data_IF_875664833046
#
_entry.id   IF_875664833046
#
_cell.length_a   1.000
_cell.length_b   1.000
_cell.length_c   1.000
_cell.angle_alpha   90.00
_cell.angle_beta   90.00
_cell.angle_gamma   90.00
#
_symmetry.space_group_name_H-M   'P 1'
#
loop_
_entity.id
_entity.type
_entity.pdbx_description
1 polymer ?
#
# COMPACT_ATOMS: atom_id res chain seq x y z
N UNK A 1 -6.49 -6.34 3.25
CA UNK A 1 -6.88 -5.28 3.86
C UNK A 1 -8.38 -5.12 3.14
N UNK A 2 -9.41 -5.34 2.06
CA UNK A 2 -10.58 -5.09 1.81
C UNK A 2 -11.47 -6.20 2.82
N UNK A 3 -11.13 -7.33 3.66
CA UNK A 3 -12.01 -8.19 4.27
C UNK A 3 -11.96 -7.64 5.59
N UNK A 4 -10.53 -7.57 6.15
CA UNK A 4 -10.07 -7.79 7.53
C UNK A 4 -10.13 -6.07 8.08
N UNK A 5 -10.06 -4.64 6.87
CA UNK A 5 -9.93 -3.63 7.41
C UNK A 5 -11.23 -2.90 6.68
N UNK A 6 -12.11 -3.55 6.06
CA UNK A 6 -13.02 -2.85 5.23
C UNK A 6 -13.05 -1.53 5.00
N UNK A 7 -11.69 -1.78 4.12
CA UNK A 7 -11.21 -0.85 3.34
C UNK A 7 -11.65 -0.78 1.84
N UNK A 8 -12.26 0.28 1.10
CA UNK A 8 -13.30 -0.52 -0.10
C UNK A 8 -12.24 -0.97 -1.21
N UNK A 9 -12.26 -1.84 -1.80
CA UNK A 9 -11.43 -2.56 -2.76
C UNK A 9 -10.94 -1.88 -3.63
N UNK A 10 -11.79 -0.56 -4.57
CA UNK A 10 -11.91 0.24 -5.78
C UNK A 10 -10.45 1.52 -5.21
N UNK A 11 -10.21 1.79 -4.05
CA UNK A 11 -9.18 2.20 -3.20
C UNK A 11 -7.87 1.52 -3.08
N UNK A 12 -8.50 0.45 -2.61
CA UNK A 12 -7.13 -0.56 -2.22
C UNK A 12 -6.50 -1.66 -3.92
N UNK A 13 -6.96 -1.24 -4.52
CA UNK A 13 -7.00 -1.77 -5.85
C UNK A 13 -6.09 -0.68 -6.66
N UNK A 14 -5.74 0.33 -6.59
CA UNK A 14 -5.49 1.87 -7.20
C UNK A 14 -4.21 1.56 -6.37
N UNK A 15 -4.26 1.99 -4.95
CA UNK A 15 -3.46 2.28 -3.94
C UNK A 15 -2.20 1.41 -3.59
N UNK A 16 -2.93 0.30 -2.90
CA UNK A 16 -1.56 -0.79 -3.24
C UNK A 16 -0.58 -1.41 -4.14
N UNK A 17 -0.34 -1.44 -5.77
CA UNK A 17 0.33 -1.61 -6.50
C UNK A 17 0.99 -0.59 -7.30
N UNK A 18 0.77 0.66 -6.73
CA UNK A 18 1.41 1.81 -6.39
C UNK A 18 2.67 2.03 -5.31
N UNK A 19 1.68 2.09 -4.39
CA UNK A 19 2.42 2.08 -2.95
C UNK A 19 3.56 1.27 -2.77
N UNK A 20 3.30 -0.08 -3.25
CA UNK A 20 4.20 -1.19 -2.67
C UNK A 20 5.56 -0.89 -3.83
N UNK A 21 5.34 -0.30 -4.88
CA UNK A 21 6.56 0.02 -5.86
C UNK A 21 6.83 1.25 -5.78
N UNK A 22 6.62 2.59 -4.95
CA UNK A 22 7.27 3.79 -5.08
C UNK A 22 7.32 4.18 -3.30
N UNK A 23 7.08 3.23 -2.26
CA UNK A 23 7.10 3.42 -1.02
C UNK A 23 7.76 3.20 -0.49
N UNK A 24 8.59 3.06 -0.67
CA UNK A 24 10.58 2.61 -0.19
C UNK A 24 11.47 3.22 0.92
N UNK A 25 10.58 3.94 1.88
CA UNK A 25 11.10 4.28 3.03
C UNK A 25 12.32 3.73 3.81
N UNK A 26 11.71 2.36 4.48
CA UNK A 26 12.13 1.39 4.63
C UNK A 26 13.73 1.67 4.27
N UNK A 27 13.85 1.55 3.01
CA UNK A 27 15.29 1.46 2.26
C UNK A 27 16.24 2.70 2.25
N UNK A 28 15.65 3.76 2.34
CA UNK A 28 16.15 4.82 2.39
C UNK A 28 16.62 4.82 3.78
N UNK A 29 15.67 4.39 5.00
CA UNK A 29 16.48 4.43 6.41
C UNK A 29 17.38 3.69 6.47
N UNK A 30 17.78 2.50 5.96
CA UNK A 30 18.20 1.12 5.96
C UNK A 30 19.46 1.88 5.75
N UNK A 31 20.13 2.37 4.22
CA UNK A 31 20.80 2.79 3.28
C UNK A 31 21.68 3.70 4.21
N UNK A 32 20.95 4.59 4.62
CA UNK A 32 21.61 6.35 5.22
C UNK A 32 21.99 5.40 6.79
N UNK A 33 21.41 4.98 7.84
CA UNK A 33 21.73 4.03 8.80
C UNK A 33 23.17 3.33 8.72
N UNK A 34 23.02 2.45 7.96
CA UNK A 34 24.05 1.54 7.49
C UNK A 34 25.31 2.32 7.19
N UNK A 35 25.40 3.46 6.04
CA UNK A 35 26.51 4.26 5.45
C UNK A 35 26.93 4.36 7.06
N UNK A 36 26.30 5.60 7.98
CA UNK A 36 26.84 6.45 8.87
C UNK A 36 27.67 5.04 9.79
N UNK A 37 27.10 3.91 9.98
CA UNK A 37 27.14 2.82 10.88
C UNK A 37 29.09 2.60 10.09
N UNK A 38 28.78 2.46 8.91
CA UNK A 38 30.24 1.98 8.27
C UNK A 38 31.07 3.01 8.32
N UNK A 39 30.76 4.29 8.10
CA UNK A 39 31.88 5.75 8.58
C UNK A 39 32.67 5.40 9.40
N UNK A 40 31.35 5.67 10.37
CA UNK A 40 31.64 5.32 12.05
C UNK A 40 32.74 4.23 12.36
N UNK A 41 32.40 2.93 12.26
CA UNK A 41 33.36 1.77 12.22
C UNK A 41 34.88 1.89 12.06
N UNK A 42 34.76 2.85 10.63
CA UNK A 42 36.35 2.71 10.08
C UNK A 42 37.27 4.52 10.45
N UNK A 43 36.02 5.08 11.54
CA UNK A 43 36.93 6.71 12.04
C UNK A 43 36.47 7.51 11.57
N UNK A 44 35.51 7.71 10.25
CA UNK A 44 35.65 8.44 9.97
C UNK A 44 34.62 9.49 10.00
N UNK A 45 34.29 10.86 10.01
CA UNK A 45 33.76 12.16 10.74
C UNK A 45 33.13 12.28 9.90
N UNK A 46 31.88 11.84 9.57
CA UNK A 46 31.14 12.91 8.03
C UNK A 46 30.76 14.07 8.95
N UNK A 47 31.03 15.35 8.04
CA UNK A 47 30.89 16.82 8.04
C UNK A 47 28.80 16.91 7.80
N UNK A 48 28.90 17.68 7.90
CA UNK A 48 28.09 18.16 7.38
C UNK A 48 27.57 18.03 5.98
N UNK A 49 28.21 18.54 4.85
CA UNK A 49 28.19 17.88 3.68
C UNK A 49 27.82 16.24 3.17
N UNK A 50 28.46 15.71 3.66
CA UNK A 50 28.25 14.60 3.92
C UNK A 50 27.13 13.65 4.35
N UNK A 51 26.53 14.40 5.35
CA UNK A 51 25.26 14.26 5.37
C UNK A 51 24.59 14.26 5.05
N UNK A 52 24.16 15.26 4.17
CA UNK A 52 23.07 15.84 3.21
C UNK A 52 23.32 15.09 1.87
N UNK A 53 24.53 14.70 1.63
CA UNK A 53 24.74 13.39 0.28
C UNK A 53 24.29 12.40 1.01
N UNK A 54 24.64 11.86 1.89
CA UNK A 54 23.87 10.53 2.28
C UNK A 54 22.62 10.46 2.25
N UNK A 55 21.77 11.65 2.88
CA UNK A 55 20.38 11.79 2.90
C UNK A 55 19.72 11.98 1.46
N UNK A 56 19.94 12.89 0.48
CA UNK A 56 19.73 12.57 -0.97
C UNK A 56 20.60 11.88 -1.94
N UNK A 57 21.58 11.00 -1.72
CA UNK A 57 21.50 9.59 -1.95
C UNK A 57 20.94 8.02 -1.65
N UNK A 58 20.16 8.72 -0.42
CA UNK A 58 19.79 7.45 0.43
C UNK A 58 17.97 7.59 0.18
N UNK A 59 17.39 9.03 -0.35
CA UNK A 59 16.25 9.24 -0.52
C UNK A 59 16.00 9.29 -2.32
N UNK A 60 16.97 9.05 -3.05
CA UNK A 60 17.07 8.87 -4.76
C UNK A 60 17.03 7.16 -4.61
N UNK A 61 18.02 6.27 -3.42
CA UNK A 61 18.16 5.22 -3.62
C UNK A 61 16.60 4.51 -3.71
N UNK A 62 16.41 4.81 -2.65
CA UNK A 62 14.76 4.38 -2.50
C UNK A 62 13.96 4.15 -3.67
N UNK A 63 13.41 5.51 -4.37
CA UNK A 63 12.55 5.04 -5.14
C UNK A 63 13.17 4.38 -6.61
N UNK A 64 14.44 3.62 -6.40
CA UNK A 64 15.30 2.78 -7.77
C UNK A 64 14.78 1.36 -6.61
N UNK A 65 13.89 0.99 -6.65
CA UNK A 65 13.83 -0.28 -5.94
C UNK A 65 12.80 -0.66 -6.90
N UNK A 66 13.50 -1.94 -7.75
CA UNK A 66 12.67 -2.65 -8.66
C UNK A 66 13.00 -3.73 -7.37
N UNK A 67 11.90 -4.63 -7.47
CA UNK A 67 11.86 -5.92 -6.23
C UNK A 67 12.47 -6.62 -6.53
N UNK A 68 13.97 -6.58 -6.42
CA UNK A 68 14.67 -7.79 -6.62
C UNK A 68 15.53 -7.63 -4.66
N UNK A 69 15.29 -8.84 -3.98
CA UNK A 69 15.92 -9.39 -2.77
C UNK A 69 17.10 -9.26 -2.90
N UNK A 70 17.98 -8.70 -2.35
CA UNK A 70 19.48 -8.55 -1.59
C UNK A 70 20.24 -7.06 -2.69
N UNK A 71 19.31 -6.24 -3.37
CA UNK A 71 19.73 -4.81 -4.37
C UNK A 71 20.00 -4.34 -3.21
N UNK A 72 19.58 -3.88 -1.94
CA UNK A 72 19.54 -3.12 -1.97
C UNK A 72 21.08 -3.02 -0.53
N UNK A 73 21.84 -4.25 -0.38
CA UNK A 73 22.98 -3.82 -0.67
C UNK A 73 24.26 -3.35 -1.54
N UNK A 74 23.75 -3.78 -2.63
CA UNK A 74 24.16 -2.82 -3.63
C UNK A 74 23.86 -1.63 -3.80
N UNK A 75 22.71 -1.06 -3.28
CA UNK A 75 22.29 0.33 -3.35
C UNK A 75 23.26 1.10 -2.43
N UNK A 76 23.65 0.30 -0.85
CA UNK A 76 24.60 0.53 -0.12
C UNK A 76 26.23 0.84 -0.46
N UNK A 77 26.37 0.08 -1.49
CA UNK A 77 27.78 0.04 -2.27
C UNK A 77 28.07 1.36 -3.15
N UNK A 78 26.85 1.67 -3.38
CA UNK A 78 26.77 2.89 -4.50
C UNK A 78 26.82 4.50 -3.38
N UNK A 79 25.97 4.27 -2.16
CA UNK A 79 26.29 5.47 -1.48
C UNK A 79 27.39 5.13 -0.63
N UNK A 80 28.36 4.45 -0.20
CA UNK A 80 29.25 4.62 0.50
C UNK A 80 30.39 5.09 -0.39
N UNK A 81 30.49 4.48 -1.72
CA UNK A 81 31.25 5.28 -2.89
C UNK A 81 31.11 6.82 -2.99
N UNK A 82 29.62 6.93 -2.51
CA UNK A 82 29.43 8.42 -2.76
C UNK A 82 30.37 9.48 -2.08
N UNK A 83 30.67 8.71 -0.87
CA UNK A 83 31.40 9.63 0.80
C UNK A 83 32.55 9.01 0.76
N UNK A 84 33.39 8.24 -0.47
CA UNK A 84 34.55 7.57 -0.35
C UNK A 84 34.69 6.56 1.04
N UNK A 85 33.37 6.04 1.24
CA UNK A 85 33.92 5.23 2.43
C UNK A 85 34.07 3.78 2.21
N UNK A 86 34.89 3.05 3.15
CA UNK A 86 35.79 1.82 2.65
C UNK A 86 34.56 0.45 2.49
N UNK A 87 34.29 0.05 1.80
CA UNK A 87 33.31 -1.02 1.05
C UNK A 87 33.58 -2.26 1.88
N UNK A 88 34.88 -2.54 2.29
CA UNK A 88 35.07 -4.01 2.70
C UNK A 88 34.35 -4.84 3.82
N UNK A 89 33.80 -3.49 4.72
CA UNK A 89 33.16 -4.07 5.82
C UNK A 89 32.07 -4.59 5.83
N UNK A 90 31.02 -4.81 4.33
CA UNK A 90 29.93 -4.76 3.55
C UNK A 90 29.36 -6.16 4.25
N UNK A 91 30.18 -7.03 4.25
CA UNK A 91 30.22 -8.17 4.71
C UNK A 91 29.61 -8.64 5.91
N UNK A 92 29.60 -7.60 7.38
CA UNK A 92 29.10 -7.58 8.02
C UNK A 92 27.70 -7.25 8.47
N UNK A 93 27.07 -6.46 6.98
CA UNK A 93 25.76 -6.02 7.14
C UNK A 93 25.35 -7.54 6.09
N UNK A 94 25.56 -7.90 5.09
CA UNK A 94 25.56 -9.07 4.66
C UNK A 94 24.89 -10.25 5.70
N UNK A 95 26.01 -10.66 6.66
CA UNK A 95 25.34 -11.47 7.97
C UNK A 95 23.98 -11.09 8.60
N UNK A 96 23.41 -10.00 8.49
CA UNK A 96 21.89 -9.58 9.01
C UNK A 96 21.19 -9.14 8.02
N UNK A 97 21.47 -9.10 6.94
CA UNK A 97 20.78 -8.77 5.70
C UNK A 97 19.45 -9.18 5.72
N UNK A 98 19.74 -10.88 6.01
CA UNK A 98 18.33 -12.20 5.58
C UNK A 98 17.37 -11.25 6.58
N UNK A 99 17.73 -11.04 8.02
CA UNK A 99 16.89 -10.53 8.91
C UNK A 99 16.24 -9.04 9.01
N UNK A 100 17.44 -7.88 8.40
CA UNK A 100 16.84 -6.59 8.47
C UNK A 100 15.82 -6.10 6.64
N UNK A 101 16.45 -6.86 6.08
CA UNK A 101 15.22 -7.57 4.56
C UNK A 101 14.13 -7.72 5.29
N UNK A 102 13.44 -8.03 5.78
CA UNK A 102 12.53 -8.82 6.39
C UNK A 102 11.59 -7.91 7.08
N UNK A 103 12.00 -7.07 7.98
CA UNK A 103 11.86 -5.73 8.87
C UNK A 103 11.70 -4.47 7.76
N UNK A 104 12.44 -4.50 6.40
CA UNK A 104 11.99 -3.74 5.48
C UNK A 104 11.08 -3.04 4.95
N UNK A 105 10.90 -5.04 4.20
CA UNK A 105 9.59 -5.37 3.43
C UNK A 105 8.09 -5.19 4.11
N UNK A 106 8.48 -5.25 5.42
CA UNK A 106 7.41 -5.53 6.81
C UNK A 106 6.82 -3.91 6.70
N UNK A 107 7.95 -2.93 7.02
CA UNK A 107 7.67 -1.42 7.33
C UNK A 107 7.01 -1.16 6.29
N UNK A 108 7.64 -1.21 4.92
CA UNK A 108 7.42 -0.35 3.89
C UNK A 108 5.36 -1.00 3.68
N UNK A 109 5.03 -2.07 3.68
CA UNK A 109 3.79 -2.95 3.61
C UNK A 109 2.99 -2.19 4.89
N UNK A 110 3.50 -2.29 5.93
CA UNK A 110 2.92 -1.69 6.87
C UNK A 110 2.22 -0.25 6.26
N UNK A 111 3.31 0.90 5.83
CA UNK A 111 3.15 2.17 4.81
C UNK A 111 1.91 2.38 4.00
N UNK A 112 2.31 1.38 3.14
CA UNK A 112 1.11 0.98 2.02
C UNK A 112 -0.36 0.78 2.68
N UNK A 113 -0.02 -0.32 3.36
CA UNK A 113 -2.09 -0.32 4.42
C UNK A 113 -2.17 1.35 5.11
N UNK A 114 -1.36 1.90 5.82
CA UNK A 114 -1.69 3.43 6.31
C UNK A 114 -2.06 3.70 5.33
N UNK A 115 -1.43 4.22 4.24
CA UNK A 115 -1.71 5.30 3.06
C UNK A 115 -2.86 4.48 2.53
N UNK A 116 -3.16 3.48 2.40
CA UNK A 116 -4.81 3.18 1.75
C UNK A 116 -5.87 3.47 2.65
N UNK A 117 -5.90 3.27 4.17
CA UNK A 117 -6.68 3.74 5.07
C UNK A 117 -6.89 4.97 5.12
N UNK A 118 -5.64 6.14 4.38
CA UNK A 118 -5.60 7.41 4.79
C UNK A 118 -5.92 8.18 3.77
N UNK A 119 -5.99 7.68 2.30
CA UNK A 119 -6.68 8.06 0.73
C UNK A 119 -8.14 7.53 0.91
N UNK A 120 -8.99 6.33 1.56
CA UNK A 120 -10.34 5.92 1.81
C UNK A 120 -10.74 7.55 2.28
N UNK A 121 -9.84 7.48 3.52
CA UNK A 121 -10.84 8.42 4.19
C UNK A 121 -10.74 9.73 3.41
N UNK A 122 -9.74 10.26 2.92
CA UNK A 122 -10.13 11.43 2.20
C UNK A 122 -11.04 11.64 0.79
N UNK A 123 -11.09 10.35 0.09
CA UNK A 123 -11.79 10.06 -1.18
C UNK A 123 -13.33 10.04 -0.72
N UNK A 124 -13.62 9.90 0.56
CA UNK A 124 -14.95 9.73 0.65
C UNK A 124 -16.03 9.65 0.13
N UNK A 125 -15.72 11.56 -0.60
CA UNK A 125 -16.92 12.13 -1.27
C UNK A 125 -17.04 11.53 -2.30
N UNK A 126 -15.51 11.43 -2.85
CA UNK A 126 -15.75 10.81 -4.61
C UNK A 126 -16.14 9.43 -4.50
N UNK A 127 -15.97 8.93 -3.56
CA UNK A 127 -16.36 7.10 -3.47
C UNK A 127 -17.94 7.20 -3.51
N UNK A 128 -18.84 8.08 -2.57
CA UNK A 128 -20.24 8.56 -2.64
C UNK A 128 -20.91 8.89 -3.72
N UNK A 129 -19.99 10.07 -4.25
CA UNK A 129 -20.58 10.48 -5.97
C UNK A 129 -20.29 9.57 -6.87
N UNK A 130 -19.30 8.58 -6.67
CA UNK A 130 -19.26 7.25 -7.86
C UNK A 130 -20.24 6.03 -7.73
N UNK A 131 -20.62 6.28 -6.58
CA UNK A 131 -21.56 5.28 -5.64
C UNK A 131 -23.35 5.73 -6.57
N UNK A 132 -23.12 7.19 -6.55
CA UNK A 132 -24.65 7.54 -6.69
C UNK A 132 -24.48 7.54 -8.07
N UNK A 133 -23.64 8.19 -8.97
CA UNK A 133 -23.60 7.87 -10.26
C UNK A 133 -23.54 6.19 -10.95
N UNK A 134 -23.58 5.27 -10.76
CA UNK A 134 -23.58 4.02 -10.39
C UNK A 134 -24.55 3.80 -10.53
N UNK A 135 -25.55 3.79 -9.35
CA UNK A 135 -26.93 3.44 -9.16
C UNK A 135 -28.21 4.58 -10.61
N UNK A 136 -27.29 5.55 -10.92
CA UNK A 136 -28.50 6.25 -11.90
C UNK A 136 -28.32 5.45 -12.90
N UNK A 137 -26.75 4.76 -13.21
CA UNK A 137 -26.31 4.25 -14.52
C UNK A 137 -27.42 2.66 -14.18
N UNK A 138 -27.38 2.31 -13.52
CA UNK A 138 -28.37 0.95 -13.67
C UNK A 138 -29.97 1.25 -13.57
N UNK A 139 -30.09 2.42 -13.00
CA UNK A 139 -31.31 2.70 -13.19
C UNK A 139 -31.89 2.81 -15.05
N UNK A 140 -31.16 3.60 -15.98
CA UNK A 140 -30.99 3.93 -16.66
C UNK A 140 -30.70 3.40 -18.02
N UNK A 141 -30.89 1.87 -17.68
CA UNK A 141 -30.05 0.95 -19.22
C UNK A 141 -31.64 -0.26 -19.20
N UNK A 142 -32.59 -0.14 -20.31
CA UNK A 142 -33.09 0.00 -20.85
C UNK A 142 -34.21 -0.94 -20.38
N UNK A 143 -35.62 -0.46 -20.31
CA UNK A 143 -37.02 -1.13 -20.13
C UNK A 143 -37.61 -1.53 -21.67
N UNK A 144 -36.38 -2.70 -22.41
CA UNK A 144 -36.82 -3.09 -23.64
C UNK A 144 -37.22 -4.63 -23.38
N UNK A 145 -38.20 -4.84 -24.03
CA UNK A 145 -39.58 -5.75 -23.73
C UNK A 145 -39.33 -7.38 -23.73
N UNK A 146 -40.19 -6.85 -22.44
CA UNK A 146 -40.68 -8.21 -22.14
C UNK A 146 -42.23 -8.12 -21.64
N UNK A 147 -43.15 -8.00 -23.01
CA UNK A 147 -44.51 -8.35 -22.64
C UNK A 147 -45.47 -7.00 -21.77
N UNK A 148 -45.78 -5.87 -22.69
CA UNK A 148 -47.14 -5.26 -22.38
C UNK A 148 -47.45 -4.88 -21.25
N UNK A 149 -46.37 -5.10 -20.20
CA UNK A 149 -47.36 -4.60 -18.49
C UNK A 149 -46.67 -3.32 -18.35
N UNK A 150 -47.08 -1.95 -17.96
CA UNK A 150 -46.34 -1.15 -17.16
C UNK A 150 -46.95 -1.13 -15.85
N UNK A 151 -45.83 -2.19 -14.97
CA UNK A 151 -46.11 -2.08 -13.67
C UNK A 151 -45.31 -0.94 -13.05
N UNK A 152 -46.11 0.25 -12.50
CA UNK A 152 -44.77 1.22 -12.17
C UNK A 152 -43.68 1.09 -10.52
N UNK A 153 -42.99 0.19 -10.66
CA UNK A 153 -42.68 -0.29 -9.03
C UNK A 153 -42.50 1.12 -8.29
N UNK A 154 -43.15 1.57 -7.61
CA UNK A 154 -43.12 2.51 -6.72
C UNK A 154 -41.53 2.69 -5.60
N UNK A 155 -40.79 3.77 -6.07
CA UNK A 155 -40.07 4.17 -5.25
C UNK A 155 -40.19 3.67 -3.55
N UNK A 156 -39.14 2.88 -3.05
CA UNK A 156 -39.17 2.71 -1.38
C UNK A 156 -39.07 4.06 -0.76
N UNK A 157 -39.49 4.76 -0.02
CA UNK A 157 -38.97 5.78 0.93
C UNK A 157 -38.31 6.15 2.05
N UNK A 158 -37.47 6.48 2.35
CA UNK A 158 -36.09 6.15 2.93
C UNK A 158 -36.46 6.06 4.74
N UNK A 159 -37.58 5.73 5.13
CA UNK A 159 -38.10 5.62 6.32
C UNK A 159 -38.60 4.28 6.54
N UNK A 160 -38.05 3.23 5.55
CA UNK A 160 -38.95 1.70 5.59
C UNK A 160 -37.96 0.63 6.40
N UNK A 161 -37.84 0.77 7.50
CA UNK A 161 -37.51 -0.50 7.97
C UNK A 161 -37.30 -1.88 7.97
N UNK A 162 -36.55 -2.59 6.91
CA UNK A 162 -36.77 -3.90 6.39
C UNK A 162 -36.37 -4.65 7.97
N UNK A 163 -38.00 -5.07 8.34
CA UNK A 163 -37.60 -5.98 9.59
C UNK A 163 -37.72 -7.19 8.42
N UNK A 164 -36.45 -7.86 8.74
CA UNK A 164 -35.73 -9.19 8.51
C UNK A 164 -36.47 -10.72 8.99
N UNK A 165 -37.62 -10.90 8.64
CA UNK A 165 -39.03 -12.10 8.96
C UNK A 165 -37.88 -13.29 9.17
N UNK A 166 -36.87 -13.61 10.25
CA UNK A 166 -36.11 -14.65 10.12
C UNK A 166 -36.77 -15.96 10.26
N UNK A 167 -37.19 -16.85 9.24
CA UNK A 167 -37.92 -18.02 8.60
C UNK A 167 -37.39 -19.21 9.36
N UNK A 168 -37.67 -19.53 10.65
CA UNK A 168 -37.26 -21.07 11.23
C UNK A 168 -38.29 -21.82 10.44
N UNK A 169 -37.75 -22.61 9.26
CA UNK A 169 -38.30 -23.98 8.97
C UNK A 169 -37.34 -25.23 8.52
N UNK A 170 -37.25 -25.59 9.92
CA UNK A 170 -37.01 -27.25 10.11
C UNK A 170 -37.16 -27.45 8.84
N UNK A 171 -36.19 -28.82 8.39
CA UNK A 171 -36.12 -29.89 8.35
C UNK A 171 -37.75 -31.01 7.26
N UNK A 172 -37.12 -31.09 5.82
CA UNK A 172 -37.48 -32.54 5.25
C UNK A 172 -37.23 -32.66 3.79
N UNK A 173 -36.39 -32.91 3.41
CA UNK A 173 -35.99 -34.90 3.12
C UNK A 173 -36.62 -35.57 1.82
N UNK A 174 -35.71 -35.56 1.40
CA UNK A 174 -35.99 -36.16 -0.16
C UNK A 174 -34.65 -36.40 -0.69
N UNK A 175 -33.82 -37.79 -0.63
CA UNK A 175 -34.20 -39.19 -1.20
C UNK A 175 -33.08 -39.52 -2.30
#
# INVERSE_FOLDING_TARGET
MTDKLRVDPRVTRFVLPIGCNINMDGTALFVAVASIFIAQMHGIILGFGEIITVILTSTAASVSSASVPSAALVLLLVVLSAIDAPVYNVSLLFTIDWFVDRIRTTNNMLGDCYAAAVVEQLSKKELMALDAAAYQSETVLPTTIANGCISANRVPDPDTIVVEMQDDTRIAGVA
#
